data_IF_791319957173
#
_entry.id   IF_791319957173
#
_cell.length_a   1.000
_cell.length_b   1.000
_cell.length_c   1.000
_cell.angle_alpha   90.00
_cell.angle_beta   90.00
_cell.angle_gamma   90.00
#
_symmetry.space_group_name_H-M   'P 1'
#
loop_
_entity.id
_entity.type
_entity.pdbx_description
1 polymer ?
#
# COMPACT_ATOMS: atom_id res chain seq x y z
N UNK A 1 -26.52 3.60 -14.43
CA UNK A 1 -26.64 4.34 -13.58
C UNK A 1 -25.60 4.41 -12.43
N UNK A 2 -24.24 3.57 -12.40
CA UNK A 2 -23.83 3.38 -11.11
C UNK A 2 -22.00 3.95 -11.21
N UNK A 3 -21.76 5.30 -11.82
CA UNK A 3 -20.43 5.88 -12.11
C UNK A 3 -19.75 6.45 -11.05
N UNK A 4 -20.21 7.15 -10.06
CA UNK A 4 -19.46 7.92 -9.18
C UNK A 4 -18.72 7.76 -7.98
N UNK A 5 -19.04 6.39 -7.62
CA UNK A 5 -18.28 5.43 -6.35
C UNK A 5 -17.18 5.33 -7.38
N UNK A 6 -16.96 4.53 -8.51
CA UNK A 6 -15.83 4.00 -9.13
C UNK A 6 -14.99 5.08 -9.31
N UNK A 7 -15.22 6.11 -9.83
CA UNK A 7 -14.42 6.90 -9.91
C UNK A 7 -13.79 7.79 -8.65
N UNK A 8 -14.34 7.70 -7.57
CA UNK A 8 -14.05 8.30 -6.83
C UNK A 8 -12.87 7.06 -6.07
N UNK A 9 -13.13 6.23 -6.07
CA UNK A 9 -12.21 4.66 -5.41
C UNK A 9 -10.73 5.24 -6.82
N UNK A 10 -10.97 4.97 -7.76
CA UNK A 10 -9.63 5.60 -8.56
C UNK A 10 -9.08 6.80 -8.38
N UNK A 11 -9.38 7.93 -7.78
CA UNK A 11 -9.29 9.36 -7.48
C UNK A 11 -8.49 9.10 -6.07
N UNK A 12 -9.13 8.31 -5.00
CA UNK A 12 -8.26 8.26 -4.03
C UNK A 12 -7.00 6.96 -4.26
N UNK A 13 -6.96 6.33 -5.09
CA UNK A 13 -5.77 5.45 -5.30
C UNK A 13 -4.59 6.08 -5.96
N UNK A 14 -4.98 7.51 -7.02
CA UNK A 14 -3.86 8.16 -7.62
C UNK A 14 -3.13 9.50 -6.84
N UNK A 15 -4.42 9.95 -5.40
CA UNK A 15 -3.75 10.84 -4.48
C UNK A 15 -2.60 10.11 -3.40
N UNK A 16 -3.07 8.58 -3.24
CA UNK A 16 -1.65 7.98 -2.14
C UNK A 16 -0.77 8.17 -2.92
N UNK A 17 -0.81 7.84 -4.62
CA UNK A 17 0.74 7.78 -5.51
C UNK A 17 1.29 8.83 -5.02
N UNK A 18 0.50 10.03 -5.51
CA UNK A 18 1.02 10.85 -6.01
C UNK A 18 2.08 11.75 -4.68
N UNK A 19 1.23 11.28 -4.06
CA UNK A 19 1.74 12.06 -1.94
C UNK A 19 3.06 10.74 -1.70
N UNK A 20 2.94 9.51 -2.23
CA UNK A 20 4.24 8.67 -1.51
C UNK A 20 3.40 7.88 -1.01
N UNK A 21 2.16 8.01 -0.31
CA UNK A 21 1.50 7.03 0.54
C UNK A 21 1.18 6.14 0.66
N UNK A 22 1.46 5.03 1.47
CA UNK A 22 1.17 3.64 1.63
C UNK A 22 -0.13 3.16 1.45
N UNK A 23 -0.39 2.46 0.62
CA UNK A 23 -1.74 1.79 0.00
C UNK A 23 -1.95 0.35 0.59
N UNK A 24 -2.80 0.10 2.02
CA UNK A 24 -2.42 -0.66 2.36
C UNK A 24 -3.25 -2.30 1.41
N UNK A 25 -4.21 -1.84 0.57
CA UNK A 25 -5.44 -2.62 -0.07
C UNK A 25 -4.28 -3.14 -1.25
N UNK A 26 -3.45 -2.46 -1.81
CA UNK A 26 -2.30 -2.73 -3.06
C UNK A 26 -1.70 -3.58 -2.26
N UNK A 27 -1.16 -3.65 -0.94
CA UNK A 27 -0.28 -4.31 0.30
C UNK A 27 -0.57 -5.61 0.38
N UNK A 28 -2.16 -6.02 0.69
CA UNK A 28 -2.73 -7.35 0.98
C UNK A 28 -2.77 -7.83 -0.67
N UNK A 29 -3.30 -7.61 -1.54
CA UNK A 29 -3.15 -8.18 -3.06
C UNK A 29 -1.91 -8.77 -3.21
N UNK A 30 -0.63 -7.50 -3.04
CA UNK A 30 0.33 -8.01 -3.27
C UNK A 30 1.20 -9.31 -2.48
N UNK A 31 0.54 -9.02 -1.29
CA UNK A 31 1.03 -10.35 -0.33
C UNK A 31 0.40 -11.67 -0.30
N UNK A 32 -0.89 -11.93 -0.70
CA UNK A 32 -1.60 -12.72 -1.37
C UNK A 32 -1.35 -13.39 -2.24
N UNK A 33 -0.58 -12.62 -3.58
CA UNK A 33 0.19 -13.02 -4.70
C UNK A 33 1.42 -13.43 -4.61
N UNK A 34 2.23 -13.09 -3.72
CA UNK A 34 3.61 -13.35 -3.59
C UNK A 34 3.95 -13.94 -2.73
N UNK A 35 3.36 -13.87 -1.46
CA UNK A 35 3.55 -14.19 -0.26
C UNK A 35 2.55 -14.99 0.75
N UNK A 36 1.95 -15.87 -0.18
CA UNK A 36 0.56 -16.35 0.74
C UNK A 36 0.85 -16.78 2.28
N UNK A 37 1.97 -17.96 2.35
CA UNK A 37 1.82 -18.09 3.28
C UNK A 37 2.97 -16.92 4.67
N UNK A 38 3.04 -16.13 4.37
CA UNK A 38 3.04 -15.39 5.38
C UNK A 38 1.88 -14.44 6.11
N UNK A 39 2.07 -13.82 7.38
CA UNK A 39 1.31 -13.10 7.83
C UNK A 39 0.92 -12.22 7.35
N UNK A 40 -0.62 -11.32 7.10
CA UNK A 40 -0.68 -9.86 6.73
C UNK A 40 -0.37 -9.00 7.74
N UNK A 41 0.33 -8.15 7.69
CA UNK A 41 0.73 -7.19 8.78
C UNK A 41 -1.08 -5.99 8.78
N UNK A 42 -1.32 -5.84 10.35
CA UNK A 42 -2.55 -4.59 10.33
C UNK A 42 -2.31 -3.59 9.43
N UNK A 43 -2.94 -2.75 9.16
CA UNK A 43 -3.08 -1.46 8.12
C UNK A 43 -2.06 -0.68 9.16
N UNK A 44 -2.30 0.11 10.40
CA UNK A 44 -1.20 0.63 11.26
C UNK A 44 0.21 -0.01 11.59
N UNK A 45 -0.08 -1.33 11.26
CA UNK A 45 1.60 -2.06 11.23
C UNK A 45 2.12 -1.59 9.82
N UNK A 46 1.45 -1.82 8.75
CA UNK A 46 2.16 -1.45 7.53
C UNK A 46 2.01 -0.51 6.87
N UNK A 47 1.64 1.17 7.63
CA UNK A 47 1.69 2.23 7.47
C UNK A 47 3.33 2.69 8.35
N UNK A 48 3.51 2.18 9.43
CA UNK A 48 4.24 2.67 10.22
C UNK A 48 5.75 1.49 9.84
N UNK A 49 6.00 0.71 9.32
CA UNK A 49 6.84 -0.38 8.79
C UNK A 49 7.19 0.71 7.35
N UNK A 50 6.12 1.10 6.63
CA UNK A 50 6.42 1.56 4.93
C UNK A 50 7.26 3.46 5.31
N UNK A 51 6.65 3.72 6.57
CA UNK A 51 7.43 5.16 7.19
C UNK A 51 8.66 4.64 7.33
N UNK A 52 8.99 3.71 7.97
CA UNK A 52 10.27 3.16 8.77
C UNK A 52 11.43 3.00 7.20
N UNK A 53 10.41 2.18 6.48
CA UNK A 53 11.63 1.62 4.95
C UNK A 53 11.63 3.59 4.51
N UNK A 54 10.93 4.44 4.67
CA UNK A 54 11.03 5.08 3.59
C UNK A 54 11.92 6.37 4.21
N UNK A 55 12.35 6.46 5.38
CA UNK A 55 12.59 7.76 6.62
C UNK A 55 13.85 7.35 7.23
N UNK A 56 13.73 6.22 7.72
CA UNK A 56 15.04 5.20 8.72
C UNK A 56 15.86 4.42 7.98
N UNK A 57 15.82 3.47 6.63
CA UNK A 57 15.95 2.50 6.71
C UNK A 57 17.22 2.93 5.65
N UNK A 58 17.80 4.04 5.04
CA UNK A 58 18.98 4.24 4.50
C UNK A 58 18.78 3.69 3.21
N UNK A 59 18.12 2.73 2.57
CA UNK A 59 18.09 1.66 1.89
C UNK A 59 17.25 1.21 1.09
N UNK A 60 17.65 1.43 -0.70
CA UNK A 60 16.69 1.69 -1.65
C UNK A 60 15.90 0.07 -1.09
N UNK A 61 14.90 -0.20 -0.83
CA UNK A 61 14.06 -1.54 -0.46
C UNK A 61 13.12 -1.51 -1.30
N UNK A 62 13.48 -2.34 -2.67
CA UNK A 62 12.61 -2.64 -3.60
C UNK A 62 12.03 -3.57 -3.09
N UNK A 63 10.67 -3.69 -2.61
CA UNK A 63 9.85 -5.02 -2.08
C UNK A 63 9.28 -5.29 -3.72
N UNK A 64 9.66 -6.88 -3.41
CA UNK A 64 9.96 -7.39 -5.07
C UNK A 64 8.68 -7.33 -6.20
#
# INVERSE_FOLDING_TARGET
MNSLSETIKRIQCNIKVIFGLPNYDQYIQHRKRKHPNEPIMSEKEYYMYALKEKYESGKVNRCC
#
